data_IF_550675660130
#
_entry.id   IF_550675660130
#
_cell.length_a   1.000
_cell.length_b   1.000
_cell.length_c   1.000
_cell.angle_alpha   90.00
_cell.angle_beta   90.00
_cell.angle_gamma   90.00
#
_symmetry.space_group_name_H-M   'P 1'
#
loop_
_entity.id
_entity.type
_entity.pdbx_description
1 polymer ?
#
# COMPACT_ATOMS: atom_id res chain seq x y z
N UNK A 1 -19.82 -62.98 -34.59
CA UNK A 1 -18.78 -62.62 -33.92
C UNK A 1 -18.76 -60.95 -33.80
N UNK A 2 -18.64 -60.54 -32.11
CA UNK A 2 -19.30 -59.69 -31.66
C UNK A 2 -17.54 -58.74 -31.11
N UNK A 3 -17.13 -57.80 -32.30
CA UNK A 3 -16.33 -56.93 -31.54
C UNK A 3 -16.62 -55.81 -30.46
N UNK A 4 -16.25 -55.71 -29.21
CA UNK A 4 -16.07 -54.84 -28.15
C UNK A 4 -15.48 -54.17 -28.11
N UNK A 5 -15.61 -53.15 -29.05
CA UNK A 5 -14.45 -51.63 -29.18
C UNK A 5 -14.80 -50.35 -27.96
N UNK A 6 -13.80 -51.41 -26.83
CA UNK A 6 -13.72 -50.27 -25.45
C UNK A 6 -13.14 -49.13 -26.29
N UNK A 7 -14.03 -47.81 -26.16
CA UNK A 7 -13.25 -46.60 -26.37
C UNK A 7 -12.77 -45.76 -25.14
N UNK A 8 -11.60 -46.11 -24.76
CA UNK A 8 -11.41 -45.70 -23.56
C UNK A 8 -10.99 -44.60 -23.85
N UNK A 9 -12.41 -43.27 -23.30
CA UNK A 9 -12.05 -41.73 -23.02
C UNK A 9 -11.16 -41.37 -22.44
N UNK A 10 -10.26 -41.35 -22.40
CA UNK A 10 -9.25 -40.49 -21.77
C UNK A 10 -9.66 -39.10 -21.08
N UNK A 11 -10.25 -38.77 -20.19
CA UNK A 11 -10.95 -37.70 -19.32
C UNK A 11 -9.48 -36.85 -19.01
N UNK A 12 -9.06 -36.60 -19.81
CA UNK A 12 -8.02 -35.30 -19.75
C UNK A 12 -8.41 -34.01 -18.59
N UNK A 13 -8.34 -34.26 -17.18
CA UNK A 13 -8.61 -33.31 -16.15
C UNK A 13 -7.13 -32.14 -16.84
N UNK A 14 -7.59 -31.41 -16.94
CA UNK A 14 -6.40 -29.81 -17.29
C UNK A 14 -7.11 -29.12 -16.42
N UNK A 15 -5.95 -29.61 -15.01
CA UNK A 15 -5.69 -28.33 -13.75
C UNK A 15 -5.21 -27.39 -14.39
N UNK A 16 -6.19 -25.90 -14.58
CA UNK A 16 -5.16 -24.85 -15.21
C UNK A 16 -5.21 -24.12 -13.72
N UNK A 17 -4.04 -24.34 -13.22
CA UNK A 17 -3.21 -23.97 -12.34
C UNK A 17 -2.89 -22.55 -12.95
N UNK A 18 -4.17 -21.59 -12.82
CA UNK A 18 -4.21 -20.27 -12.63
C UNK A 18 -3.07 -19.71 -11.40
N UNK A 19 -1.51 -19.47 -12.02
CA UNK A 19 -1.24 -18.78 -11.00
C UNK A 19 -1.03 -16.98 -11.34
N UNK A 20 -1.69 -16.62 -10.71
CA UNK A 20 -1.91 -15.13 -11.35
C UNK A 20 -0.84 -14.68 -10.81
N UNK A 21 0.67 -14.51 -12.11
CA UNK A 21 0.95 -13.49 -12.36
C UNK A 21 1.06 -11.85 -12.15
N UNK A 22 1.52 -11.31 -11.46
CA UNK A 22 1.48 -10.11 -11.40
C UNK A 22 2.13 -9.48 -12.26
N UNK A 23 1.42 -8.32 -12.72
CA UNK A 23 2.91 -7.39 -13.45
C UNK A 23 3.71 -6.98 -12.89
N UNK A 24 5.37 -6.84 -13.03
CA UNK A 24 6.34 -6.68 -12.06
C UNK A 24 5.88 -4.70 -11.87
N UNK A 25 6.20 -4.58 -11.01
CA UNK A 25 6.61 -3.32 -10.25
C UNK A 25 7.75 -2.94 -9.46
N UNK A 26 8.43 -1.82 -9.75
CA UNK A 26 10.00 -2.18 -9.01
C UNK A 26 9.26 -0.94 -7.46
N UNK A 27 8.27 -0.28 -8.04
CA UNK A 27 7.79 0.50 -6.61
C UNK A 27 6.55 -0.02 -6.23
N UNK A 28 6.72 0.12 -5.11
CA UNK A 28 5.26 0.65 -4.69
C UNK A 28 4.65 1.56 -4.87
N UNK A 29 3.21 1.57 -6.01
CA UNK A 29 2.24 3.19 -6.06
C UNK A 29 1.11 3.62 -5.09
N UNK A 30 1.48 4.37 -4.63
CA UNK A 30 -0.16 4.89 -4.08
C UNK A 30 -1.26 4.98 -4.88
N UNK A 31 -2.39 4.11 -4.26
CA UNK A 31 -3.73 4.13 -4.89
C UNK A 31 -4.71 4.48 -4.12
N UNK A 32 -4.95 4.43 -2.67
CA UNK A 32 -5.81 4.94 -1.78
C UNK A 32 -4.96 6.03 -0.85
N UNK A 33 -5.11 7.15 -1.12
CA UNK A 33 -4.49 8.15 -0.16
C UNK A 33 -5.61 8.34 0.73
N UNK A 34 -5.30 9.22 1.83
CA UNK A 34 -6.81 8.92 2.94
C UNK A 34 -6.17 10.86 3.66
N UNK A 35 -7.30 11.78 3.24
CA UNK A 35 -6.87 13.12 3.70
C UNK A 35 -6.22 12.97 5.13
N UNK A 36 -5.39 14.21 5.49
CA UNK A 36 -4.86 13.76 6.90
C UNK A 36 -5.96 14.63 7.68
N UNK A 37 -6.59 14.30 9.16
CA UNK A 37 -7.55 14.51 10.09
C UNK A 37 -6.51 15.89 10.82
N UNK A 38 -6.98 16.91 10.57
CA UNK A 38 -6.71 18.21 10.97
C UNK A 38 -6.52 18.75 12.99
N UNK A 39 -6.14 18.24 13.57
CA UNK A 39 -6.07 18.63 15.33
C UNK A 39 -6.62 20.04 15.32
N UNK A 40 -8.15 20.03 15.33
CA UNK A 40 -8.88 20.43 16.42
C UNK A 40 -8.31 22.10 16.74
N UNK A 41 -7.54 21.72 18.04
CA UNK A 41 -6.74 22.53 18.62
C UNK A 41 -6.02 23.65 17.13
N UNK A 42 -4.96 23.25 16.47
CA UNK A 42 -4.59 23.73 15.58
C UNK A 42 -4.95 24.70 14.40
N UNK A 43 -6.07 23.74 13.85
CA UNK A 43 -7.11 25.00 13.46
C UNK A 43 -7.59 26.15 13.96
N UNK A 44 -7.91 25.78 15.53
CA UNK A 44 -8.60 27.43 16.62
C UNK A 44 -7.47 28.09 16.43
N UNK A 45 -5.91 27.96 15.94
CA UNK A 45 -4.43 28.78 16.77
C UNK A 45 -3.90 28.65 15.58
N UNK A 46 -4.84 28.40 14.08
CA UNK A 46 -4.42 29.16 12.94
C UNK A 46 -2.71 28.35 13.21
N UNK A 47 -2.48 27.03 12.78
CA UNK A 47 -1.16 26.40 12.84
C UNK A 47 -1.18 25.87 11.89
N UNK A 48 -0.32 26.02 11.07
CA UNK A 48 0.27 25.26 9.74
C UNK A 48 1.33 24.12 9.65
N UNK A 49 1.92 23.20 9.16
CA UNK A 49 2.92 22.76 8.92
C UNK A 49 3.31 21.20 8.04
N UNK A 50 3.97 20.49 8.35
CA UNK A 50 4.13 19.45 7.60
C UNK A 50 5.00 18.58 8.58
N UNK A 51 4.95 17.32 8.04
CA UNK A 51 5.28 15.85 8.41
C UNK A 51 5.68 14.97 7.54
N UNK A 52 7.04 14.76 7.39
CA UNK A 52 7.89 13.79 6.58
C UNK A 52 8.31 12.41 7.38
N UNK A 53 7.94 11.61 7.06
CA UNK A 53 7.67 10.38 7.32
C UNK A 53 8.52 9.45 6.19
N UNK A 54 9.49 8.14 7.31
CA UNK A 54 9.64 7.18 5.84
C UNK A 54 9.12 6.11 6.69
N UNK A 55 8.44 5.14 5.82
CA UNK A 55 7.87 3.74 6.07
C UNK A 55 8.29 2.75 4.99
N UNK A 56 7.43 1.18 5.53
CA UNK A 56 8.19 0.64 4.34
C UNK A 56 6.37 -0.23 4.00
N UNK A 57 6.14 -0.59 2.94
CA UNK A 57 4.83 -1.21 2.00
C UNK A 57 4.93 -2.14 1.99
N UNK A 58 3.98 -2.93 3.13
CA UNK A 58 4.23 -4.60 3.43
C UNK A 58 3.48 -5.35 1.92
N UNK A 59 2.94 -6.63 1.65
CA UNK A 59 3.23 -7.07 0.78
C UNK A 59 1.69 -7.45 -0.10
N UNK A 60 0.84 -6.51 1.02
CA UNK A 60 -0.13 -6.53 0.56
C UNK A 60 -0.78 -4.92 0.25
N UNK A 61 0.16 -3.93 0.30
CA UNK A 61 -0.06 -3.01 0.29
C UNK A 61 -0.23 -1.52 1.42
N UNK A 62 -0.16 -2.17 2.34
CA UNK A 62 -0.11 -1.28 3.97
C UNK A 62 0.78 -0.82 4.30
N UNK A 63 1.18 0.62 4.70
CA UNK A 63 2.34 0.86 5.14
C UNK A 63 2.31 0.39 6.62
N UNK A 64 3.64 0.24 6.87
CA UNK A 64 4.16 -0.35 8.02
C UNK A 64 5.84 0.32 8.64
N UNK A 65 6.27 0.01 9.96
CA UNK A 65 7.08 1.05 10.36
C UNK A 65 7.47 2.52 10.33
N UNK A 66 6.23 3.16 10.28
CA UNK A 66 5.90 4.27 10.16
C UNK A 66 7.26 5.28 11.14
N UNK A 67 8.11 6.21 10.62
CA UNK A 67 8.99 6.75 11.73
C UNK A 67 8.63 8.19 11.18
N UNK A 68 8.63 8.82 12.20
CA UNK A 68 8.41 10.69 11.54
C UNK A 68 10.38 11.10 11.74
N UNK A 69 10.48 11.55 10.52
CA UNK A 69 12.16 12.02 9.86
C UNK A 69 12.29 13.54 10.21
N UNK A 70 11.12 14.00 10.29
CA UNK A 70 10.69 15.82 10.13
C UNK A 70 9.76 16.46 10.38
N UNK A 71 9.55 17.00 11.35
CA UNK A 71 8.78 17.74 11.76
C UNK A 71 8.62 19.22 12.17
N UNK A 72 7.52 20.47 11.26
CA UNK A 72 7.30 21.50 11.44
C UNK A 72 6.44 21.94 11.63
N UNK A 73 5.49 22.40 12.91
CA UNK A 73 6.21 22.67 14.25
C UNK A 73 6.71 21.25 14.61
N UNK A 74 7.21 20.90 15.86
CA UNK A 74 7.69 19.78 16.58
C UNK A 74 6.33 18.97 17.15
N UNK A 75 5.84 17.85 17.10
CA UNK A 75 5.22 16.97 18.03
C UNK A 75 3.43 17.73 17.72
N UNK A 76 3.38 18.44 17.18
CA UNK A 76 2.09 18.80 16.91
C UNK A 76 1.35 18.45 16.00
N UNK A 77 1.89 17.79 14.45
CA UNK A 77 0.92 17.29 13.95
C UNK A 77 1.65 15.48 13.84
N UNK A 78 2.53 15.25 14.66
CA UNK A 78 3.21 13.46 14.16
C UNK A 78 2.05 12.79 14.30
N UNK A 79 0.89 12.80 15.43
CA UNK A 79 0.61 11.65 15.30
C UNK A 79 -0.93 11.43 14.54
N UNK A 80 -1.29 12.68 14.25
CA UNK A 80 -2.47 12.87 13.24
C UNK A 80 -1.80 12.35 11.47
N UNK A 81 -0.51 12.83 11.53
CA UNK A 81 0.18 12.63 10.15
C UNK A 81 0.16 10.92 10.18
N UNK A 82 1.11 10.15 11.27
CA UNK A 82 1.25 8.93 11.04
C UNK A 82 -0.18 7.87 11.01
N UNK A 83 -1.71 8.96 11.53
CA UNK A 83 -2.86 7.91 11.61
C UNK A 83 -2.98 8.38 10.22
N UNK A 84 -3.07 9.58 9.33
CA UNK A 84 -3.05 9.43 8.22
C UNK A 84 -2.52 8.42 7.12
N UNK A 85 -0.89 8.56 7.54
CA UNK A 85 -0.92 7.24 6.43
C UNK A 85 -0.77 6.09 6.39
N UNK A 86 -1.21 5.50 7.82
CA UNK A 86 -1.48 3.91 8.59
C UNK A 86 -2.95 3.72 7.58
N UNK A 87 -3.68 4.67 7.34
CA UNK A 87 -5.03 4.33 6.13
C UNK A 87 -5.08 4.81 4.88
N UNK A 88 -3.49 4.41 3.89
CA UNK A 88 -3.08 4.86 2.98
C UNK A 88 -2.77 3.20 2.16
N UNK A 89 -3.29 2.99 0.92
CA UNK A 89 -3.22 2.06 0.34
C UNK A 89 -2.51 2.09 -0.25
N UNK A 90 -1.59 1.43 -0.92
CA UNK A 90 -0.45 1.35 -2.31
C UNK A 90 -0.82 0.02 -2.87
N UNK A 91 -0.69 -0.27 -4.16
CA UNK A 91 -0.25 -1.12 -5.22
C UNK A 91 1.26 -1.46 -4.78
N UNK A 92 1.83 -2.97 -3.98
CA UNK A 92 2.90 -3.34 -3.71
C UNK A 92 4.06 -3.22 -4.67
N UNK A 93 5.37 -3.21 -4.51
CA UNK A 93 5.95 -3.87 -5.18
C UNK A 93 6.02 -4.95 -5.60
N UNK A 94 6.72 -5.41 -6.78
CA UNK A 94 6.16 -6.98 -7.51
C UNK A 94 7.69 -7.22 -8.23
N UNK A 95 8.22 -8.26 -7.30
CA UNK A 95 9.78 -8.54 -8.09
C UNK A 95 9.00 -9.96 -9.00
N UNK A 96 9.29 -10.39 -10.59
CA UNK A 96 8.91 -12.10 -10.60
C UNK A 96 7.76 -12.76 -10.60
N UNK A 97 6.72 -11.40 -10.50
CA UNK A 97 5.41 -11.34 -10.46
C UNK A 97 4.80 -11.81 -8.81
N UNK A 98 5.65 -11.87 -7.95
CA UNK A 98 5.94 -11.93 -6.23
C UNK A 98 5.89 -10.44 -5.67
N UNK A 99 4.19 -10.22 -4.96
CA UNK A 99 4.37 -9.33 -4.28
C UNK A 99 5.39 -8.90 -3.03
N UNK A 100 6.63 -8.10 -2.82
CA UNK A 100 7.58 -8.16 -1.90
C UNK A 100 7.52 -6.61 -1.16
N UNK A 101 8.12 -6.95 0.28
CA UNK A 101 8.04 -5.30 0.58
C UNK A 101 8.70 -4.31 0.07
N UNK A 102 8.37 -3.02 0.12
CA UNK A 102 9.27 -1.82 -0.31
C UNK A 102 9.46 -1.15 0.49
N UNK A 103 10.74 -0.76 1.35
CA UNK A 103 11.46 -0.67 2.02
C UNK A 103 11.78 1.21 2.05
N UNK A 104 11.88 1.89 2.93
CA UNK A 104 12.71 2.93 2.85
C UNK A 104 11.60 3.84 1.84
N UNK A 105 10.20 4.12 2.29
CA UNK A 105 9.92 5.10 1.01
C UNK A 105 9.67 6.10 2.02
N UNK A 106 9.40 7.40 1.50
CA UNK A 106 9.53 8.83 2.60
C UNK A 106 8.36 9.36 1.58
N UNK A 107 7.38 10.21 2.71
CA UNK A 107 6.58 10.99 2.43
C UNK A 107 6.48 12.10 2.95
N UNK A 108 5.91 13.37 2.24
CA UNK A 108 5.76 14.50 3.15
C UNK A 108 4.26 14.72 2.98
N UNK A 109 3.19 15.33 4.23
CA UNK A 109 2.12 15.35 4.44
C UNK A 109 1.99 16.70 5.29
N UNK A 110 1.46 17.61 4.00
CA UNK A 110 1.46 18.90 4.55
C UNK A 110 -0.22 19.93 5.22
N UNK A 111 0.07 20.24 6.26
CA UNK A 111 -0.88 20.74 7.00
C UNK A 111 -1.48 22.08 6.57
N UNK A 112 -2.22 22.28 5.84
CA UNK A 112 -2.23 24.07 5.31
C UNK A 112 -3.68 24.20 5.25
N UNK A 113 -4.33 25.16 6.31
CA UNK A 113 -5.60 25.57 6.21
C UNK A 113 -5.93 25.97 4.61
N UNK A 114 -7.16 26.20 4.67
CA UNK A 114 -8.28 26.88 3.61
C UNK A 114 -8.15 28.28 4.03
N UNK A 115 -8.02 29.09 2.85
CA UNK A 115 -7.83 30.42 2.82
C UNK A 115 -9.48 30.76 2.00
#
# INVERSE_FOLDING_TARGET
>A
MKYIITTLTSLFLLTACSTTHLPDSPNAKLIMPSPPEYPIKSVREKIEGSVTMSFDVDTSGKPVNIKVIKAEPVKIFDKAAIRSLSKWRYAPKVVNGIAVVDEDLEMTIDFNLAK
#
